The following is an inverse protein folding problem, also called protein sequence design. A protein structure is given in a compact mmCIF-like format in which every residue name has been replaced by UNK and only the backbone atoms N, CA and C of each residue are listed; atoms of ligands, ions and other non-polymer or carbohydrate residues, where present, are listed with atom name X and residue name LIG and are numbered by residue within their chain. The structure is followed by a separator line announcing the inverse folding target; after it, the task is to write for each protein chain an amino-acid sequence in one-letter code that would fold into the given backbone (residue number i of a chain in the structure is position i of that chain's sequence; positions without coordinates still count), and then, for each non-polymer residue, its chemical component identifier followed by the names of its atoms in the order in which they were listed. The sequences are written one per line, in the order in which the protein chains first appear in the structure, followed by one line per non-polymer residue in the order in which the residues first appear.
data_IF_711587365249
#
_entry.id   IF_711587365249
#
_cell.length_a   1.000
_cell.length_b   1.000
_cell.length_c   1.000
_cell.angle_alpha   90.00
_cell.angle_beta   90.00
_cell.angle_gamma   90.00
#
_symmetry.space_group_name_H-M   'P 1'
#
loop_
_entity.id
_entity.type
_entity.pdbx_description
1 polymer ?
#
# COMPACT_ATOMS: atom_id res chain seq x y z
N UNK A 1 8.69 13.50 1.20
CA UNK A 1 9.02 12.20 0.77
C UNK A 1 9.49 12.75 -0.23
N UNK A 2 10.45 11.63 -1.07
CA UNK A 2 11.38 11.92 -1.91
C UNK A 2 10.77 10.90 -2.85
N UNK A 3 10.14 11.16 -3.80
CA UNK A 3 9.39 9.85 -4.63
C UNK A 3 10.72 9.60 -5.81
N UNK A 4 11.10 8.30 -6.32
CA UNK A 4 11.56 8.06 -7.55
C UNK A 4 10.44 7.95 -8.36
N UNK A 5 11.49 7.95 -10.04
CA UNK A 5 10.55 8.03 -11.47
C UNK A 5 9.19 7.29 -11.57
N UNK A 6 9.15 6.20 -10.43
CA UNK A 6 8.01 5.07 -10.39
C UNK A 6 7.27 5.26 -9.06
N UNK A 7 7.14 6.24 -9.09
CA UNK A 7 6.11 7.37 -7.50
C UNK A 7 6.21 6.40 -6.43
N UNK A 8 7.57 5.63 -6.10
CA UNK A 8 7.87 5.14 -4.74
C UNK A 8 8.47 6.28 -3.76
N UNK A 9 8.40 5.95 -2.92
CA UNK A 9 9.24 6.82 -1.30
C UNK A 9 10.56 5.96 -1.47
N UNK A 10 11.66 6.54 -1.28
CA UNK A 10 13.04 5.64 -1.26
C UNK A 10 13.29 5.40 0.02
N UNK A 11 12.70 6.47 1.22
CA UNK A 11 13.12 6.47 2.14
C UNK A 11 11.98 5.89 3.46
N UNK A 12 11.79 5.07 4.18
CA UNK A 12 11.04 4.76 5.00
C UNK A 12 11.26 5.36 6.86
N UNK A 13 10.73 5.40 7.57
CA UNK A 13 10.46 5.07 8.99
C UNK A 13 9.57 4.08 9.62
N UNK A 14 10.06 2.80 9.86
CA UNK A 14 9.14 2.02 10.24
C UNK A 14 9.22 2.14 12.15
N UNK A 15 8.46 1.94 12.84
CA UNK A 15 8.20 1.91 14.39
C UNK A 15 7.99 0.61 15.07
N UNK A 16 9.37 0.27 15.38
CA UNK A 16 9.34 -1.32 16.17
C UNK A 16 8.61 -0.87 17.65
N UNK A 17 7.29 -1.76 17.29
CA UNK A 17 6.63 -1.34 18.83
C UNK A 17 7.22 -2.60 19.84
N UNK A 18 7.52 -2.00 21.03
CA UNK A 18 7.93 -3.11 22.23
C UNK A 18 7.26 -3.00 23.30
N UNK A 19 6.74 -4.81 23.43
CA UNK A 19 6.01 -4.79 24.72
C UNK A 19 7.03 -4.34 25.84
N UNK A 20 5.65 -3.82 27.05
CA UNK A 20 6.44 -3.28 27.97
C UNK A 20 5.91 -4.95 29.19
N UNK A 21 6.50 -4.61 30.25
CA UNK A 21 6.56 -5.50 31.42
C UNK A 21 5.33 -5.73 31.70
N UNK A 22 3.80 -5.94 31.64
CA UNK A 22 2.27 -5.85 31.52
C UNK A 22 2.04 -6.76 30.02
N UNK A 23 2.52 -7.13 29.12
CA UNK A 23 2.43 -7.57 27.99
C UNK A 23 1.56 -6.40 26.94
N UNK A 24 1.84 -5.78 27.25
CA UNK A 24 0.67 -4.09 26.39
C UNK A 24 1.65 -3.42 25.98
N UNK A 25 1.71 -3.09 24.59
CA UNK A 25 2.71 -2.15 23.78
C UNK A 25 3.14 -0.92 24.48
N UNK A 26 4.15 -0.62 24.99
CA UNK A 26 4.83 0.72 25.28
C UNK A 26 5.14 1.41 24.66
N UNK A 27 4.62 2.50 24.14
CA UNK A 27 4.76 3.47 23.05
C UNK A 27 6.10 4.28 23.58
N UNK A 28 6.59 4.51 24.56
CA UNK A 28 7.97 4.78 24.76
C UNK A 28 9.01 4.13 24.68
N UNK A 29 8.73 2.71 24.43
CA UNK A 29 9.91 2.02 24.03
C UNK A 29 10.11 1.49 22.42
N UNK A 30 8.87 2.72 21.86
CA UNK A 30 8.70 2.73 20.08
C UNK A 30 10.48 2.96 20.02
N UNK A 31 11.04 2.05 18.77
CA UNK A 31 12.45 2.13 18.13
C UNK A 31 11.81 2.51 17.12
N UNK A 32 12.76 3.70 16.45
CA UNK A 32 12.15 3.69 15.23
C UNK A 32 13.06 3.19 13.73
N UNK A 33 13.32 2.84 13.21
CA UNK A 33 14.49 2.30 12.17
C UNK A 33 14.04 2.93 10.90
N UNK A 34 14.79 3.44 10.06
CA UNK A 34 14.74 4.17 9.00
C UNK A 34 15.81 3.00 7.68
N UNK A 35 14.35 2.89 6.79
CA UNK A 35 14.91 2.32 5.82
C UNK A 35 14.79 2.88 4.57
N UNK A 36 16.22 2.45 4.05
CA UNK A 36 16.80 3.74 2.73
C UNK A 36 16.70 2.26 1.47
N UNK A 37 15.82 2.79 0.10
CA UNK A 37 16.26 2.12 -0.65
C UNK A 37 17.40 1.90 -1.13
N UNK A 38 17.85 0.90 -2.03
CA UNK A 38 19.12 0.18 -2.79
C UNK A 38 19.07 1.33 -3.79
N UNK A 39 20.52 2.20 -4.26
CA UNK A 39 20.87 3.17 -5.31
C UNK A 39 20.11 2.86 -6.49
N UNK A 40 20.20 1.22 -6.71
CA UNK A 40 19.11 0.84 -8.04
C UNK A 40 17.96 1.10 -8.52
N UNK A 41 17.05 1.36 -7.20
CA UNK A 41 15.72 1.83 -7.06
C UNK A 41 15.54 3.07 -7.35
N UNK A 42 16.65 3.88 -7.24
CA UNK A 42 16.71 5.41 -8.10
C UNK A 42 16.69 5.45 -9.73
N UNK A 43 15.22 5.75 -9.87
CA UNK A 43 14.59 5.92 -11.07
C UNK A 43 15.09 7.56 -11.24
N UNK A 44 15.08 7.80 -12.42
CA UNK A 44 14.93 9.37 -12.48
C UNK A 44 13.55 10.08 -12.85
N UNK A 45 12.89 11.03 -12.36
CA UNK A 45 11.79 11.31 -13.02
C UNK A 45 11.83 11.40 -14.35
N UNK A 46 10.53 11.00 -14.82
CA UNK A 46 9.92 11.14 -16.00
C UNK A 46 9.05 11.94 -16.59
N UNK A 47 8.91 12.69 -17.47
CA UNK A 47 8.32 14.03 -17.95
C UNK A 47 7.13 12.99 -18.48
N UNK A 48 6.23 13.25 -17.91
CA UNK A 48 5.06 12.37 -18.27
C UNK A 48 3.43 13.41 -19.34
N UNK A 49 3.67 13.15 -20.43
CA UNK A 49 2.48 13.84 -21.36
C UNK A 49 1.32 13.04 -21.72
N UNK A 50 -0.01 13.42 -20.80
CA UNK A 50 -0.98 13.56 -20.92
C UNK A 50 -1.87 13.89 -22.06
N UNK A 51 -2.29 13.89 -23.07
CA UNK A 51 -3.35 14.90 -23.63
C UNK A 51 -5.08 14.12 -22.75
N UNK A 52 -5.08 15.64 -21.57
CA UNK A 52 -6.17 16.07 -21.41
C UNK A 52 -6.49 17.21 -21.08
N UNK A 53 -7.55 18.11 -21.69
CA UNK A 53 -8.09 19.27 -21.80
C UNK A 53 -8.24 19.20 -20.04
N UNK A 54 -7.65 20.45 -19.45
CA UNK A 54 -7.97 21.04 -18.03
C UNK A 54 -8.94 21.87 -18.07
N UNK A 55 -10.13 21.76 -16.78
CA UNK A 55 -10.88 22.68 -17.21
C UNK A 55 -11.35 23.63 -15.90
N UNK A 56 -9.86 23.84 -15.48
CA UNK A 56 -9.63 25.15 -14.43
C UNK A 56 -10.18 24.32 -12.91
N UNK A 57 -10.55 23.67 -12.89
CA UNK A 57 -10.55 23.12 -10.88
C UNK A 57 -10.02 21.73 -11.00
N UNK A 58 -9.43 21.38 -9.61
CA UNK A 58 -8.77 20.25 -9.99
C UNK A 58 -9.95 19.61 -8.95
N UNK A 59 -9.93 18.18 -9.80
CA UNK A 59 -11.06 16.97 -9.61
C UNK A 59 -10.76 16.17 -8.82
N UNK A 60 -10.64 15.64 -7.34
CA UNK A 60 -10.02 14.07 -6.93
C UNK A 60 -11.51 13.48 -6.84
N UNK A 61 -10.90 12.42 -7.57
CA UNK A 61 -11.75 10.70 -7.08
C UNK A 61 -11.45 10.03 -6.27
N UNK A 62 -11.85 9.13 -5.32
CA UNK A 62 -11.46 8.44 -4.00
C UNK A 62 -12.00 6.68 -4.82
N UNK A 63 -11.31 5.83 -4.45
CA UNK A 63 -11.20 4.43 -4.25
C UNK A 63 -10.90 3.35 -2.99
N UNK A 64 -11.49 3.87 -1.98
CA UNK A 64 -11.15 3.68 -0.57
C UNK A 64 -12.62 2.33 -0.51
N UNK A 65 -11.77 1.23 0.98
CA UNK A 65 -12.46 0.59 0.83
C UNK A 65 -13.69 0.86 2.26
N UNK A 66 -15.06 1.16 1.59
CA UNK A 66 -16.29 1.32 2.06
C UNK A 66 -16.52 -0.25 2.51
N UNK A 67 -16.86 -0.82 1.42
CA UNK A 67 -17.09 -2.40 1.62
C UNK A 67 -15.60 -3.61 1.83
N UNK A 68 -16.13 -4.66 1.86
CA UNK A 68 -15.13 -5.91 1.79
C UNK A 68 -14.16 -5.80 3.16
N UNK A 69 -13.42 -6.97 2.65
CA UNK A 69 -12.30 -7.22 3.86
C UNK A 69 -11.45 -6.17 4.82
N UNK A 70 -11.25 -4.75 3.94
CA UNK A 70 -10.25 -3.88 4.25
C UNK A 70 -11.44 -2.99 4.87
N UNK A 71 -12.64 -2.64 4.76
CA UNK A 71 -13.46 -1.85 5.27
C UNK A 71 -13.14 -1.13 6.55
N UNK A 72 -12.37 -1.46 7.63
CA UNK A 72 -11.75 -0.95 8.63
C UNK A 72 -11.29 0.00 8.25
N UNK A 73 -10.43 0.18 6.95
CA UNK A 73 -9.15 1.43 7.11
C UNK A 73 -9.73 2.43 6.42
N UNK A 74 -10.69 2.24 5.75
CA UNK A 74 -11.75 3.10 4.53
C UNK A 74 -12.39 4.59 5.52
N UNK A 75 -12.97 4.20 6.89
CA UNK A 75 -13.17 5.60 7.94
C UNK A 75 -11.81 6.36 7.87
N UNK A 76 -11.18 6.41 8.61
CA UNK A 76 -9.44 6.79 8.80
C UNK A 76 -8.89 7.73 7.30
N UNK A 77 -9.13 6.95 5.90
CA UNK A 77 -8.90 7.00 4.79
C UNK A 77 -9.61 8.12 4.05
N UNK A 78 -10.34 8.27 4.10
CA UNK A 78 -11.75 8.99 3.84
C UNK A 78 -11.30 10.45 4.51
N UNK A 79 -11.57 9.95 5.84
CA UNK A 79 -11.27 11.26 6.67
C UNK A 79 -9.66 12.12 6.14
N UNK A 80 -9.12 11.59 6.23
CA UNK A 80 -7.64 12.18 5.28
C UNK A 80 -7.88 13.25 4.40
N UNK A 81 -8.59 12.15 3.14
CA UNK A 81 -8.76 12.87 1.86
C UNK A 81 -9.85 14.11 2.30
N UNK A 82 -10.77 13.81 3.14
CA UNK A 82 -11.97 15.18 2.94
C UNK A 82 -10.90 16.30 3.64
N UNK A 83 -9.89 15.78 5.25
CA UNK A 83 -9.16 17.02 5.59
C UNK A 83 -8.36 17.66 4.98
N UNK A 84 -7.56 16.88 4.44
CA UNK A 84 -6.82 17.44 3.35
C UNK A 84 -7.52 18.56 2.20
N UNK A 85 -8.44 17.99 1.27
CA UNK A 85 -9.36 18.90 0.51
C UNK A 85 -10.18 20.17 1.06
N UNK A 86 -10.33 20.21 2.54
CA UNK A 86 -10.80 20.95 3.17
C UNK A 86 -9.82 22.20 3.73
N UNK A 87 -8.77 21.78 4.05
CA UNK A 87 -7.25 22.64 4.24
C UNK A 87 -6.65 23.17 3.50
N UNK A 88 -6.96 22.43 1.38
CA UNK A 88 -6.23 23.35 0.77
C UNK A 88 -7.46 24.42 0.11
N UNK A 89 -8.62 24.34 -0.25
CA UNK A 89 -9.63 24.89 0.14
C UNK A 89 -9.97 26.30 0.81
N UNK A 90 -9.86 25.93 1.79
CA UNK A 90 -9.22 27.16 3.12
C UNK A 90 -8.32 27.94 2.71
N UNK A 91 -7.13 27.60 2.32
CA UNK A 91 -6.24 28.17 1.86
C UNK A 91 -6.49 28.95 0.41
N UNK A 92 -7.30 28.69 -0.35
CA UNK A 92 -7.93 29.47 -1.04
C UNK A 92 -7.51 28.61 -2.39
N UNK A 93 -7.63 27.52 -2.30
CA UNK A 93 -7.78 26.38 -3.19
C UNK A 93 -6.62 26.35 -3.86
N UNK A 94 -6.39 25.44 -5.25
CA UNK A 94 -5.35 24.77 -6.32
C UNK A 94 -5.79 26.50 -7.23
N UNK A 95 -5.04 26.88 -8.14
CA UNK A 95 -5.38 28.04 -8.79
C UNK A 95 -6.35 29.24 -9.12
N UNK A 96 -6.89 29.26 -7.67
CA UNK A 96 -7.58 30.09 -7.01
C UNK A 96 -8.89 29.40 -7.21
N UNK A 97 -9.59 28.06 -7.28
CA UNK A 97 -10.25 27.43 -7.43
C UNK A 97 -10.17 26.16 -5.99
N UNK A 98 -11.67 26.12 -5.79
CA UNK A 98 -11.90 25.10 -4.58
C UNK A 98 -11.71 23.81 -5.45
N UNK A 99 -11.27 22.95 -5.16
CA UNK A 99 -10.67 21.29 -5.44
C UNK A 99 -12.49 20.73 -5.06
N UNK A 100 -12.73 20.48 -5.96
CA UNK A 100 -14.59 19.14 -5.60
C UNK A 100 -13.25 17.66 -5.26
N UNK A 101 -14.77 16.78 -4.95
CA UNK A 101 -13.98 15.58 -4.00
C UNK A 101 -15.15 14.35 -4.66
N UNK A 102 -14.73 13.64 -4.88
CA UNK A 102 -16.13 12.73 -5.63
C UNK A 102 -15.46 11.15 -4.98
N UNK A 103 -15.96 11.10 -3.80
CA UNK A 103 -15.99 9.54 -3.62
C UNK A 103 -16.54 8.35 -3.87
N UNK A 104 -15.85 7.34 -3.76
CA UNK A 104 -16.26 5.98 -3.91
C UNK A 104 -15.63 4.73 -3.09
N UNK A 105 -16.33 3.55 -3.24
CA UNK A 105 -15.74 2.50 -2.66
C UNK A 105 -15.14 1.77 -3.76
N UNK A 106 -13.80 0.94 -3.11
CA UNK A 106 -13.26 -0.28 -4.11
C UNK A 106 -13.52 -1.62 -3.76
N UNK A 107 -14.36 -1.74 -2.98
CA UNK A 107 -14.69 -3.32 -2.26
C UNK A 107 -13.65 -4.27 -2.09
N UNK A 108 -13.38 -5.31 -2.98
CA UNK A 108 -12.76 -6.11 -2.62
C UNK A 108 -12.46 -6.53 -3.94
N UNK A 109 -11.05 -7.30 -4.78
CA UNK A 109 -10.81 -8.11 -5.61
C UNK A 109 -12.30 -9.39 -6.29
N UNK A 110 -13.20 -9.80 -5.26
CA UNK A 110 -14.20 -10.77 -5.60
C UNK A 110 -15.20 -10.16 -6.54
N UNK A 111 -15.17 -8.33 -6.28
CA UNK A 111 -16.42 -7.81 -6.92
C UNK A 111 -15.82 -6.88 -7.97
N UNK A 112 -16.84 -6.64 -8.94
CA UNK A 112 -16.61 -5.11 -9.71
C UNK A 112 -16.87 -3.80 -9.62
N UNK A 113 -16.63 -3.58 -7.85
CA UNK A 113 -16.95 -2.06 -7.18
C UNK A 113 -15.77 -1.22 -7.51
N UNK A 114 -14.75 -1.45 -7.36
CA UNK A 114 -13.42 -0.63 -7.77
C UNK A 114 -13.57 -0.44 -9.49
N UNK A 115 -13.66 -0.85 -10.27
CA UNK A 115 -14.05 -1.01 -11.70
C UNK A 115 -15.22 -0.06 -11.95
N UNK A 116 -16.01 -0.35 -11.52
CA UNK A 116 -17.41 0.32 -11.55
C UNK A 116 -17.47 1.55 -11.02
N UNK A 117 -17.04 2.66 -9.89
CA UNK A 117 -16.32 3.26 -9.49
C UNK A 117 -15.30 4.08 -10.17
N UNK A 118 -14.36 3.65 -10.57
CA UNK A 118 -13.23 4.21 -11.78
C UNK A 118 -14.28 4.09 -12.65
N UNK A 119 -14.81 3.87 -13.57
CA UNK A 119 -15.83 4.36 -14.64
C UNK A 119 -16.50 5.59 -14.67
N UNK A 120 -17.77 5.69 -13.19
CA UNK A 120 -18.04 6.42 -12.97
C UNK A 120 -16.76 8.17 -12.83
N UNK A 121 -15.91 7.52 -12.36
CA UNK A 121 -14.71 8.99 -12.13
C UNK A 121 -14.42 9.69 -12.79
N UNK A 122 -13.97 8.27 -14.02
CA UNK A 122 -13.62 9.08 -15.48
C UNK A 122 -14.41 9.73 -16.37
N UNK A 123 -15.81 8.80 -15.85
CA UNK A 123 -16.82 9.92 -16.47
C UNK A 123 -17.39 11.27 -15.89
N UNK A 124 -16.44 11.60 -14.86
CA UNK A 124 -16.68 12.82 -13.90
C UNK A 124 -15.51 13.94 -14.28
N UNK A 125 -14.24 13.39 -14.93
CA UNK A 125 -13.56 13.79 -15.24
C UNK A 125 -12.47 14.26 -14.01
N UNK A 126 -12.30 13.22 -13.51
CA UNK A 126 -11.30 13.51 -11.89
C UNK A 126 -9.89 13.29 -12.80
N UNK A 127 -9.31 14.22 -11.80
CA UNK A 127 -7.64 14.38 -12.48
C UNK A 127 -6.94 13.91 -11.43
N UNK A 128 -7.24 13.11 -10.57
CA UNK A 128 -6.33 12.31 -9.60
C UNK A 128 -7.59 10.80 -9.25
N UNK A 129 -6.86 9.82 -8.40
CA UNK A 129 -7.81 8.94 -8.11
C UNK A 129 -7.02 8.43 -6.84
N UNK A 130 -7.37 8.80 -5.22
CA UNK A 130 -6.92 8.06 -3.88
C UNK A 130 -7.59 6.98 -4.10
N UNK A 131 -6.34 6.11 -3.71
CA UNK A 131 -6.58 4.46 -3.56
C UNK A 131 -6.26 3.45 -4.74
N UNK A 132 -6.00 2.40 -4.66
CA UNK A 132 -6.91 1.30 -3.84
C UNK A 132 -5.75 1.49 -2.69
N UNK A 133 -6.60 0.92 -1.49
CA UNK A 133 -5.79 0.71 0.03
C UNK A 133 -4.95 -1.24 -0.64
N UNK A 134 -5.85 -1.60 -1.12
CA UNK A 134 -5.60 -3.02 -1.35
C UNK A 134 -4.63 -3.13 -2.69
N UNK A 135 -3.34 -3.56 -2.90
CA UNK A 135 -2.47 -4.00 -3.77
C UNK A 135 -3.42 -4.89 -4.99
N UNK A 136 -4.15 -6.01 -4.58
CA UNK A 136 -4.92 -6.73 -5.52
C UNK A 136 -5.76 -5.77 -6.50
N UNK A 137 -6.82 -5.24 -5.35
CA UNK A 137 -7.56 -4.23 -5.87
C UNK A 137 -7.38 -3.23 -6.94
N UNK A 138 -6.13 -2.66 -6.48
CA UNK A 138 -5.08 -1.71 -7.73
C UNK A 138 -4.63 -2.10 -8.83
N UNK A 139 -4.26 -3.42 -9.06
CA UNK A 139 -4.10 -3.92 -9.41
C UNK A 139 -5.28 -4.16 -11.03
N UNK A 140 -6.32 -4.33 -10.51
CA UNK A 140 -7.25 -4.78 -11.30
C UNK A 140 -7.68 -3.29 -11.72
N UNK A 141 -7.55 -2.12 -11.41
CA UNK A 141 -7.93 -1.06 -12.11
C UNK A 141 -6.73 -0.05 -12.31
N UNK A 142 -5.75 -0.16 -12.16
CA UNK A 142 -4.25 0.83 -12.65
C UNK A 142 -4.33 0.62 -14.11
N UNK A 143 -4.42 -0.36 -15.01
CA UNK A 143 -4.40 -0.02 -16.54
C UNK A 143 -5.55 1.16 -16.56
N UNK A 144 -6.78 0.82 -16.71
CA UNK A 144 -7.97 1.93 -16.90
C UNK A 144 -7.26 3.27 -16.42
N UNK A 145 -7.19 3.70 -15.21
CA UNK A 145 -6.89 5.21 -14.40
C UNK A 145 -5.75 5.45 -15.64
N UNK A 146 -4.98 4.73 -15.84
CA UNK A 146 -3.77 5.67 -16.09
C UNK A 146 -3.43 5.82 -17.24
N UNK A 147 -4.07 4.44 -18.19
CA UNK A 147 -5.01 4.69 -19.86
C UNK A 147 -5.71 6.39 -20.29
N UNK A 148 -6.48 6.19 -19.15
CA UNK A 148 -7.42 7.68 -19.27
C UNK A 148 -6.26 8.99 -19.08
N UNK A 149 -4.69 8.76 -18.77
CA UNK A 149 -4.33 10.18 -18.30
C UNK A 149 -5.02 10.45 -16.93
N UNK A 150 -5.08 9.10 -16.38
CA UNK A 150 -5.76 9.98 -14.70
C UNK A 150 -4.59 9.65 -13.87
N UNK A 151 -4.34 10.28 -12.65
CA UNK A 151 -3.26 9.97 -11.48
C UNK A 151 -3.56 9.10 -11.18
N UNK A 152 -3.34 7.52 -10.48
CA UNK A 152 -3.87 7.10 -8.92
C UNK A 152 -2.59 7.24 -8.22
N UNK A 153 -2.97 7.83 -6.92
CA UNK A 153 -2.15 7.45 -5.99
C UNK A 153 -2.92 6.78 -4.66
N UNK A 154 -1.96 5.37 -3.94
CA UNK A 154 -2.38 4.81 -3.35
C UNK A 154 -2.18 5.39 -1.83
N UNK A 155 -2.93 4.84 -0.56
CA UNK A 155 -2.72 5.50 0.84
C UNK A 155 -1.72 4.48 1.41
N UNK A 156 -1.93 2.98 0.68
CA UNK A 156 -1.61 1.57 1.51
C UNK A 156 -0.63 1.23 1.17
N UNK A 157 -1.15 0.92 -0.06
CA UNK A 157 -0.61 -0.38 -1.19
C UNK A 157 1.18 -0.74 -0.80
N UNK A 158 1.17 -2.11 -1.01
CA UNK A 158 3.24 -2.41 -0.57
C UNK A 158 3.31 -2.90 -1.61
N UNK A 159 2.55 -4.00 -2.49
CA UNK A 159 3.15 -5.00 -3.59
C UNK A 159 4.18 -4.21 -4.28
N UNK A 160 5.15 -5.60 -4.46
CA UNK A 160 6.67 -5.34 -5.27
C UNK A 160 5.91 -5.20 -6.72
N UNK A 161 5.00 -5.94 -6.98
CA UNK A 161 4.26 -5.70 -8.67
C UNK A 161 3.96 -4.43 -8.83
N UNK A 162 3.80 -3.74 -7.95
CA UNK A 162 3.56 -2.22 -8.53
C UNK A 162 4.40 -0.90 -8.27
N UNK A 163 5.89 -1.64 -8.13
CA UNK A 163 7.49 -0.96 -8.23
C UNK A 163 7.26 -0.85 -9.74
N UNK A 164 7.43 -1.52 -10.73
CA UNK A 164 7.84 -1.03 -11.75
C UNK A 164 6.83 -1.58 -12.92
N UNK A 165 5.74 -1.46 -12.24
CA UNK A 165 4.52 -1.33 -13.00
C UNK A 165 4.28 -0.43 -14.30
N UNK A 166 4.27 -0.57 -15.60
CA UNK A 166 3.78 0.05 -16.68
C UNK A 166 2.59 1.20 -16.89
N UNK A 167 2.42 1.77 -15.33
CA UNK A 167 1.68 2.89 -15.62
C UNK A 167 1.27 4.10 -16.44
N UNK A 168 2.53 4.47 -16.80
CA UNK A 168 3.19 5.40 -17.81
C UNK A 168 3.60 7.21 -16.85
N UNK A 169 4.19 6.64 -15.65
CA UNK A 169 4.56 7.43 -14.58
C UNK A 169 3.16 8.06 -14.23
N UNK A 170 1.93 7.43 -14.07
CA UNK A 170 0.92 7.57 -13.30
C UNK A 170 0.54 7.30 -12.23
N UNK A 171 1.04 6.66 -11.89
CA UNK A 171 1.06 5.73 -10.21
C UNK A 171 2.05 6.15 -8.87
N UNK A 172 1.82 6.41 -8.17
CA UNK A 172 1.85 6.87 -6.75
C UNK A 172 1.58 6.13 -5.48
N UNK A 173 2.66 5.81 -4.60
CA UNK A 173 1.88 5.48 -3.56
C UNK A 173 2.88 6.01 -2.01
N UNK A 174 2.05 6.15 -1.32
CA UNK A 174 2.61 6.73 0.15
C UNK A 174 3.53 5.68 0.92
N UNK A 175 2.63 4.78 0.98
CA UNK A 175 3.22 3.45 1.79
C UNK A 175 4.76 2.92 1.31
N UNK A 176 5.06 2.58 1.85
CA UNK A 176 6.53 1.98 1.01
C UNK A 176 6.28 0.41 0.81
N UNK A 177 6.87 0.44 -0.72
CA UNK A 177 7.37 -1.18 -1.08
C UNK A 177 7.93 -2.22 -0.15
N UNK A 178 7.26 -3.11 -0.57
CA UNK A 178 7.75 -4.75 0.35
C UNK A 178 9.06 -4.83 0.33
N UNK A 179 9.73 -4.30 -0.71
CA UNK A 179 11.32 -4.33 -1.12
C UNK A 179 12.01 -3.49 0.16
N UNK A 180 11.23 -2.58 0.99
CA UNK A 180 11.71 -1.83 1.99
C UNK A 180 11.48 -2.48 3.49
N UNK A 181 9.71 -3.29 3.52
CA UNK A 181 9.26 -3.46 4.74
C UNK A 181 9.47 -4.90 5.49
N UNK A 182 9.62 -5.58 4.19
CA UNK A 182 10.06 -7.37 4.44
C UNK A 182 11.83 -6.96 4.72
N UNK A 183 12.56 -6.61 4.27
CA UNK A 183 14.24 -6.25 5.16
C UNK A 183 13.82 -5.75 6.74
N UNK A 184 13.06 -5.58 7.16
CA UNK A 184 12.94 -4.35 8.28
C UNK A 184 12.36 -5.29 9.13
N UNK A 185 11.36 -6.37 8.83
CA UNK A 185 10.72 -7.76 9.67
C UNK A 185 11.73 -8.43 9.69
N UNK A 186 12.45 -8.58 8.38
CA UNK A 186 13.50 -10.15 8.69
C UNK A 186 14.72 -9.17 10.04
N UNK A 187 15.08 -8.60 9.42
CA UNK A 187 16.26 -8.03 10.21
C UNK A 187 15.99 -8.02 12.12
N UNK A 188 14.78 -7.68 11.93
CA UNK A 188 13.97 -7.54 13.73
C UNK A 188 13.82 -9.16 13.97
N UNK A 189 13.94 -10.08 13.30
CA UNK A 189 14.09 -11.60 13.76
C UNK A 189 15.39 -11.78 14.22
N UNK A 190 16.28 -11.59 12.83
CA UNK A 190 17.58 -11.64 12.97
C UNK A 190 18.69 -10.98 14.42
N UNK A 191 17.81 -9.99 14.80
CA UNK A 191 18.52 -9.12 15.76
C UNK A 191 17.88 -9.48 17.51
N UNK A 192 17.13 -10.39 16.83
CA UNK A 192 16.62 -11.02 18.42
C UNK A 192 16.75 -12.40 18.86
N UNK A 193 18.04 -13.03 17.78
CA UNK A 193 18.79 -13.88 17.79
C UNK A 193 18.02 -14.98 17.28
N UNK A 194 16.66 -15.00 16.50
CA UNK A 194 16.35 -16.32 16.34
C UNK A 194 16.88 -16.89 15.13
N UNK A 195 16.96 -18.16 15.16
CA UNK A 195 18.36 -19.31 14.06
C UNK A 195 16.83 -20.00 12.90
N UNK A 196 16.08 -19.76 13.33
CA UNK A 196 14.57 -20.35 12.52
C UNK A 196 13.33 -19.20 12.33
N UNK A 197 12.37 -19.29 11.44
CA UNK A 197 11.43 -18.97 11.51
C UNK A 197 10.00 -19.77 11.05
N UNK A 198 8.74 -19.14 10.95
CA UNK A 198 7.48 -19.57 10.48
C UNK A 198 7.31 -18.05 9.58
N UNK A 199 6.19 -18.22 8.59
CA UNK A 199 5.77 -17.05 7.78
C UNK A 199 4.66 -17.62 7.68
N UNK A 200 3.19 -17.10 8.31
CA UNK A 200 2.01 -16.69 7.42
C UNK A 200 1.46 -15.71 6.95
N UNK A 201 1.16 -15.81 5.53
CA UNK A 201 1.00 -15.26 4.64
C UNK A 201 -0.53 -15.08 4.22
N UNK A 202 -1.29 -13.85 3.49
CA UNK A 202 -2.43 -13.99 2.93
C UNK A 202 -2.53 -14.86 1.51
N UNK A 203 -3.30 -15.27 1.18
CA UNK A 203 -3.20 -15.87 -0.46
C UNK A 203 -3.89 -14.30 -1.43
N UNK A 204 -2.98 -13.61 -1.52
CA UNK A 204 -2.91 -12.29 -2.16
C UNK A 204 -1.33 -12.08 -2.48
N UNK A 205 -2.03 -10.54 -3.53
CA UNK A 205 -0.60 -9.95 -3.95
C UNK A 205 0.72 -9.34 -2.96
N UNK A 206 -0.84 -8.78 -1.85
CA UNK A 206 0.33 -8.23 -0.71
C UNK A 206 1.07 -9.44 0.08
N UNK A 207 -0.10 -10.16 0.73
CA UNK A 207 0.87 -11.41 1.68
C UNK A 207 1.81 -12.52 0.63
N UNK A 208 1.86 -13.03 -0.49
CA UNK A 208 2.85 -13.44 -1.26
C UNK A 208 3.91 -12.95 -1.18
N UNK A 209 3.62 -11.61 -1.99
CA UNK A 209 4.90 -10.51 -2.12
C UNK A 209 5.39 -10.02 -1.08
N UNK A 210 5.15 -9.52 0.11
CA UNK A 210 5.44 -9.48 1.54
C UNK A 210 6.64 -10.64 1.96
N UNK A 211 5.96 -12.22 1.71
CA UNK A 211 6.39 -13.04 2.66
C UNK A 211 7.74 -13.56 1.83
N UNK A 212 7.83 -12.99 0.23
CA UNK A 212 8.66 -13.48 -0.53
C UNK A 212 10.00 -12.91 -0.02
N UNK A 213 9.83 -11.41 -0.17
CA UNK A 213 11.17 -10.48 0.69
C UNK A 213 11.38 -10.69 2.04
N UNK A 214 10.58 -11.20 2.79
CA UNK A 214 10.96 -11.64 4.01
C UNK A 214 11.91 -12.89 4.37
N UNK A 215 11.24 -13.94 3.26
CA UNK A 215 11.79 -14.71 3.03
C UNK A 215 13.17 -14.70 2.49
N UNK A 216 13.43 -14.07 1.72
CA UNK A 216 14.93 -13.78 1.14
C UNK A 216 15.71 -13.38 1.95
N UNK A 217 15.42 -12.47 2.91
CA UNK A 217 16.35 -11.86 3.50
C UNK A 217 16.80 -12.45 4.57
N UNK A 218 15.61 -13.62 5.55
CA UNK A 218 16.13 -14.23 6.78
C UNK A 218 16.99 -15.30 5.72
N UNK A 219 17.02 -15.78 5.01
CA UNK A 219 17.95 -17.17 4.24
C UNK A 219 19.06 -16.35 3.93
N UNK A 220 19.28 -15.02 3.57
CA UNK A 220 20.57 -14.02 3.52
C UNK A 220 21.52 -14.16 4.30
N UNK A 221 20.29 -13.86 5.80
CA UNK A 221 20.69 -13.64 6.91
C UNK A 221 21.51 -15.23 7.63
N UNK A 222 20.93 -16.21 7.02
CA UNK A 222 21.60 -17.98 7.83
C UNK A 222 20.03 -18.07 8.83
N UNK A 223 19.12 -17.58 8.84
CA UNK A 223 17.86 -18.04 9.70
C UNK A 223 16.85 -18.89 8.29
N UNK A 224 17.00 -19.84 9.16
CA UNK A 224 16.08 -21.19 8.47
C UNK A 224 14.64 -20.62 8.62
N UNK A 225 13.80 -20.45 7.54
CA UNK A 225 12.51 -20.35 7.42
C UNK A 225 11.79 -22.00 6.82
N UNK A 226 11.28 -22.24 7.78
CA UNK A 226 11.15 -23.84 8.22
C UNK A 226 9.66 -24.19 7.32
N UNK A 227 8.69 -23.22 7.68
CA UNK A 227 7.68 -23.22 6.74
C UNK A 227 6.90 -21.89 6.05
N UNK A 228 6.43 -21.62 5.10
CA UNK A 228 5.72 -21.02 4.79
C UNK A 228 4.32 -20.79 4.52
N UNK A 229 3.64 -20.55 4.93
CA UNK A 229 1.66 -21.18 5.31
C UNK A 229 1.07 -19.94 4.33
N UNK A 230 0.26 -20.16 2.91
CA UNK A 230 -0.47 -19.43 2.85
C UNK A 230 -1.87 -19.50 2.95
N UNK A 231 -2.23 -18.74 3.36
CA UNK A 231 -3.87 -18.49 3.71
C UNK A 231 -5.08 -18.14 3.14
N UNK A 232 -6.14 -18.73 2.90
CA UNK A 232 -7.37 -17.88 2.21
C UNK A 232 -7.26 -16.18 3.30
N UNK A 233 -8.09 -15.26 3.51
CA UNK A 233 -8.26 -14.65 4.52
C UNK A 233 -9.96 -14.34 4.86
N UNK A 234 -10.62 -15.12 3.73
CA UNK A 234 -11.94 -15.38 4.09
C UNK A 234 -12.53 -16.99 4.62
N UNK A 235 -10.74 -17.87 5.34
CA UNK A 235 -11.69 -18.57 5.95
C UNK A 235 -11.95 -18.40 7.30
N UNK A 236 -12.72 -19.64 7.54
CA UNK A 236 -13.55 -19.25 8.74
C UNK A 236 -13.41 -19.36 9.76
N UNK A 237 -11.89 -19.62 10.09
CA UNK A 237 -10.73 -20.50 10.93
C UNK A 237 -9.32 -20.74 10.50
N UNK A 238 -8.24 -20.93 10.95
CA UNK A 238 -7.16 -20.61 10.98
C UNK A 238 -6.23 -21.83 11.54
N UNK A 239 -7.21 -22.73 12.23
CA UNK A 239 -7.10 -23.50 13.18
C UNK A 239 -5.89 -24.52 12.20
N UNK A 240 -6.23 -24.71 11.48
CA UNK A 240 -5.27 -25.95 10.46
C UNK A 240 -3.93 -25.45 10.10
N UNK A 241 -2.92 -23.79 9.83
CA UNK A 241 -2.71 -23.16 9.28
C UNK A 241 -1.53 -23.59 11.14
N UNK A 242 -2.12 -22.72 12.04
CA UNK A 242 -1.31 -22.41 13.52
C UNK A 242 -0.95 -23.91 14.02
N UNK A 243 -2.13 -25.01 13.87
CA UNK A 243 -1.58 -26.54 13.67
C UNK A 243 -0.34 -26.73 13.47
N UNK A 244 -0.42 -26.63 12.23
CA UNK A 244 0.51 -27.32 11.03
C UNK A 244 2.53 -26.38 11.75
N UNK A 245 2.12 -25.19 12.08
CA UNK A 245 3.41 -24.67 13.13
C UNK A 245 3.67 -25.30 13.99
N UNK A 246 2.33 -25.23 15.00
CA UNK A 246 2.55 -25.96 16.65
C UNK A 246 3.09 -27.06 16.27
N UNK A 247 2.74 -28.14 15.51
CA UNK A 247 3.32 -29.60 15.13
C UNK A 247 4.71 -29.47 14.81
N UNK A 248 4.97 -28.51 14.44
CA UNK A 248 6.73 -28.77 14.25
C UNK A 248 7.75 -27.71 14.88
N UNK A 249 6.96 -27.54 15.98
CA UNK A 249 8.37 -26.71 16.83
C UNK A 249 8.07 -28.08 18.07
#
# INVERSE_FOLDING_TARGET
MEFNGNGEPLVASYGVLQFGDDNRLDDSLTEYVTAEASPEAEVPLQEVEVDREGNGTLKIGTILPETGSLAFLGPPEFAGVELAVADVNAAGGVLGADVELEQGDSGDTTTDTASQTVDRLLAANVDAIIGAASSGVSLTVIDKITQAGVIQFSPANTSEELSDYDDKGLYFRNAPPDSLQGPTVANLVVDDGNSSAYILALDDAYGTGLADSVEATLNEAGVDVLDKVIYDPRAANFDSEVQAIADAD
#
